data_IF_308427464666
#
_entry.id   IF_308427464666
#
_cell.length_a   1.000
_cell.length_b   1.000
_cell.length_c   1.000
_cell.angle_alpha   90.00
_cell.angle_beta   90.00
_cell.angle_gamma   90.00
#
_symmetry.space_group_name_H-M   'P 1'
#
loop_
_entity.id
_entity.type
_entity.pdbx_description
1 polymer ?
#
# COMPACT_ATOMS: atom_id res chain seq x y z
N UNK A 1 7.11 -8.38 -22.42
CA UNK A 1 6.08 -8.69 -20.87
C UNK A 1 6.72 -9.68 -19.79
N UNK A 2 7.08 -8.42 -18.70
CA UNK A 2 7.60 -8.37 -17.51
C UNK A 2 6.97 -9.03 -16.74
N UNK A 3 6.64 -10.45 -15.89
CA UNK A 3 5.43 -11.08 -15.39
C UNK A 3 5.21 -10.12 -14.41
N UNK A 4 3.96 -9.35 -13.13
CA UNK A 4 4.12 -8.96 -12.70
C UNK A 4 4.24 -9.38 -11.00
N UNK A 5 4.58 -10.63 -10.84
CA UNK A 5 6.01 -11.60 -10.04
C UNK A 5 6.89 -11.43 -9.68
N UNK A 6 7.80 -10.82 -10.43
CA UNK A 6 9.53 -10.81 -10.47
C UNK A 6 9.63 -9.74 -9.93
N UNK A 7 9.09 -9.02 -8.92
CA UNK A 7 9.67 -7.54 -8.43
C UNK A 7 9.78 -7.82 -6.73
N UNK A 8 9.17 -8.96 -5.93
CA UNK A 8 9.05 -9.45 -4.82
C UNK A 8 8.02 -10.52 -4.05
N UNK A 9 8.02 -10.82 -2.89
CA UNK A 9 6.83 -11.86 -2.16
C UNK A 9 6.18 -10.84 -2.06
N UNK A 10 4.91 -10.35 -1.81
CA UNK A 10 4.10 -9.31 -1.40
C UNK A 10 2.84 -10.65 -1.11
N UNK A 11 2.22 -10.12 0.24
CA UNK A 11 0.86 -10.64 0.67
C UNK A 11 -0.07 -9.70 0.14
N UNK A 12 -1.07 -10.38 -0.46
CA UNK A 12 -1.86 -9.84 -1.12
C UNK A 12 -3.25 -10.22 -0.06
N UNK A 13 -3.90 -9.39 0.75
CA UNK A 13 -4.92 -9.45 1.88
C UNK A 13 -5.68 -8.34 1.21
N UNK A 14 -6.95 -8.42 2.05
CA UNK A 14 -7.78 -7.24 2.03
C UNK A 14 -7.18 -6.25 3.23
N UNK A 15 -7.96 -5.36 3.74
CA UNK A 15 -7.52 -4.73 5.02
C UNK A 15 -6.58 -5.46 5.79
N UNK A 16 -6.68 -6.56 6.04
CA UNK A 16 -5.31 -7.38 6.79
C UNK A 16 -3.83 -7.19 6.42
N UNK A 17 -3.81 -7.65 5.16
CA UNK A 17 -2.75 -7.57 4.46
C UNK A 17 -1.47 -6.98 5.26
N UNK A 18 -1.49 -5.86 6.14
CA UNK A 18 -0.01 -5.08 6.61
C UNK A 18 0.34 -6.09 7.98
N UNK A 19 -0.81 -6.34 8.76
CA UNK A 19 -0.53 -7.38 9.61
C UNK A 19 -0.14 -8.66 9.56
N UNK A 20 -0.84 -9.25 8.51
CA UNK A 20 -0.04 -10.43 7.76
C UNK A 20 1.31 -10.48 7.44
N UNK A 21 1.61 -9.18 6.75
CA UNK A 21 2.96 -8.68 6.40
C UNK A 21 3.67 -9.08 7.50
N UNK A 22 4.04 -8.06 8.74
CA UNK A 22 4.57 -7.97 9.76
C UNK A 22 5.26 -9.08 10.26
N UNK A 23 4.45 -10.21 9.87
CA UNK A 23 4.75 -11.75 10.36
C UNK A 23 5.39 -12.78 9.00
N UNK A 24 5.59 -12.37 7.99
CA UNK A 24 5.85 -13.30 6.89
C UNK A 24 7.07 -12.28 5.90
N UNK A 25 6.45 -11.81 5.14
CA UNK A 25 7.66 -11.45 4.29
C UNK A 25 8.00 -9.71 4.35
N UNK A 26 7.11 -9.41 5.52
CA UNK A 26 7.63 -7.65 5.29
C UNK A 26 7.16 -7.11 4.71
N UNK A 27 6.04 -7.14 3.70
CA UNK A 27 5.95 -6.28 2.66
C UNK A 27 4.46 -6.69 2.08
N UNK A 28 3.50 -5.59 2.14
CA UNK A 28 2.51 -5.75 2.13
C UNK A 28 1.75 -4.92 0.74
N UNK A 29 0.66 -5.09 -0.01
CA UNK A 29 0.42 -4.11 -1.29
C UNK A 29 -1.19 -4.32 -1.19
N UNK A 30 -1.99 -2.94 -1.16
CA UNK A 30 -3.19 -2.92 -0.97
C UNK A 30 -3.71 -1.97 -1.96
N UNK A 31 -5.16 -1.85 -1.55
CA UNK A 31 -5.54 -0.65 -2.89
C UNK A 31 -5.73 0.28 -1.42
N UNK A 32 -5.85 1.33 -1.72
CA UNK A 32 -6.74 2.90 -1.66
C UNK A 32 -8.29 1.90 -0.57
N UNK A 33 -8.82 1.59 -1.47
CA UNK A 33 -10.18 1.46 -0.73
C UNK A 33 -10.16 0.34 0.02
N UNK A 34 -9.26 -0.88 0.13
CA UNK A 34 -9.43 -1.97 1.01
C UNK A 34 -8.53 -1.68 2.45
N UNK A 35 -7.74 -0.86 2.08
CA UNK A 35 -6.92 -0.02 3.45
C UNK A 35 -7.70 0.91 3.89
N UNK A 36 -8.67 1.61 3.41
CA UNK A 36 -9.34 2.13 4.67
C UNK A 36 -11.07 1.75 5.07
N UNK A 37 -11.36 0.91 4.52
CA UNK A 37 -12.63 0.12 4.63
C UNK A 37 -12.06 -1.08 6.02
N UNK A 38 -10.96 -1.57 5.95
CA UNK A 38 -10.46 -2.46 6.70
C UNK A 38 -9.36 -2.24 7.42
N UNK A 39 -8.03 -1.80 7.14
CA UNK A 39 -6.67 -2.15 7.30
C UNK A 39 -6.00 -1.16 8.28
N UNK A 40 -6.90 0.51 8.63
CA UNK A 40 -5.81 1.37 9.25
C UNK A 40 -5.92 0.79 10.42
N UNK A 41 -6.34 -0.04 11.19
CA UNK A 41 -6.41 -0.35 11.94
C UNK A 41 -5.03 -0.90 12.52
N UNK A 42 -4.28 -2.10 11.86
CA UNK A 42 -3.14 -2.56 11.61
C UNK A 42 -2.19 -1.84 11.25
N UNK A 43 -2.13 -0.27 10.30
CA UNK A 43 -1.29 0.02 10.49
C UNK A 43 -0.95 1.09 11.24
N UNK A 44 -1.67 1.54 12.25
CA UNK A 44 -1.87 2.00 13.72
C UNK A 44 -1.64 1.02 14.22
N UNK A 45 -1.29 0.09 14.86
CA UNK A 45 -0.86 -1.01 15.72
C UNK A 45 0.67 -1.47 15.13
N UNK A 46 1.09 -1.04 13.90
CA UNK A 46 2.48 -1.09 12.92
C UNK A 46 3.30 -0.27 14.06
N UNK A 47 2.70 0.95 13.48
CA UNK A 47 3.64 1.92 13.88
C UNK A 47 3.61 2.44 14.95
N UNK A 48 2.21 2.17 16.11
CA UNK A 48 2.64 2.01 17.80
C UNK A 48 3.62 1.04 18.05
N UNK A 49 4.18 0.20 17.31
CA UNK A 49 4.94 -1.04 17.95
C UNK A 49 5.93 -1.27 17.13
N UNK A 50 6.49 0.08 16.15
CA UNK A 50 7.76 -0.18 15.70
C UNK A 50 8.09 -1.37 14.61
N UNK A 51 7.19 -2.07 14.43
CA UNK A 51 7.16 -3.33 13.59
C UNK A 51 8.05 -3.01 12.20
N UNK A 52 8.82 -3.47 11.53
CA UNK A 52 9.42 -3.43 10.26
C UNK A 52 7.91 -3.89 9.10
N UNK A 53 7.32 -3.27 8.39
CA UNK A 53 6.46 -3.52 6.91
C UNK A 53 6.75 -2.17 5.88
N UNK A 54 7.04 -2.96 5.29
CA UNK A 54 7.11 -2.20 3.79
C UNK A 54 5.47 -2.09 3.45
N UNK A 55 4.58 -1.12 3.82
CA UNK A 55 3.03 -1.29 3.44
C UNK A 55 2.99 -0.42 1.75
N UNK A 56 2.69 -1.13 0.61
CA UNK A 56 2.43 -0.36 -0.41
C UNK A 56 0.96 -0.44 -0.79
N UNK A 57 0.56 1.35 -0.78
CA UNK A 57 -0.98 1.31 -1.70
C UNK A 57 -1.15 2.21 -2.82
N UNK A 58 -1.87 1.02 -3.73
CA UNK A 58 -2.27 1.64 -5.15
C UNK A 58 -3.29 2.26 -4.58
N UNK A 59 -3.05 3.72 -5.46
CA UNK A 59 -4.30 4.55 -5.10
C UNK A 59 -4.86 4.73 -6.47
N UNK A 60 -6.05 4.91 -6.42
CA UNK A 60 -6.32 4.93 -7.87
C UNK A 60 -7.54 5.40 -7.62
N UNK A 61 -8.17 6.22 -6.49
CA UNK A 61 -9.11 6.88 -6.35
C UNK A 61 -10.46 5.92 -6.70
N UNK A 62 -10.93 5.05 -6.88
CA UNK A 62 -11.88 4.35 -7.15
C UNK A 62 -11.90 3.15 -6.48
N UNK A 63 -13.24 2.73 -6.58
CA UNK A 63 -13.50 1.04 -6.00
C UNK A 63 -13.49 0.23 -7.71
N UNK A 64 -12.09 -0.05 -7.89
CA UNK A 64 -12.16 -0.52 -9.46
C UNK A 64 -12.54 -1.70 -10.36
N UNK A 65 -13.34 -2.41 -8.76
CA UNK A 65 -13.61 -3.62 -8.79
C UNK A 65 -15.01 -3.67 -8.59
N UNK A 66 -15.83 -2.87 -8.19
CA UNK A 66 -16.88 -3.10 -7.96
C UNK A 66 -17.90 -1.79 -8.33
N UNK A 67 -17.62 -1.34 -9.29
CA UNK A 67 -18.51 0.07 -9.86
C UNK A 67 -18.06 1.53 -9.75
N UNK A 68 -16.77 1.37 -9.49
CA UNK A 68 -15.61 2.56 -10.11
C UNK A 68 -15.93 3.70 -9.01
N UNK A 69 -16.84 3.44 -7.90
CA UNK A 69 -16.99 4.39 -6.69
C UNK A 69 -16.37 5.36 -6.59
N UNK A 70 -16.17 6.62 -6.08
CA UNK A 70 -14.83 7.83 -5.21
C UNK A 70 -14.52 6.50 -4.35
N UNK A 71 -13.18 6.31 -4.09
CA UNK A 71 -12.69 6.48 -2.53
C UNK A 71 -12.09 7.77 -1.72
N UNK A 72 -12.29 7.99 -0.70
CA UNK A 72 -11.90 8.98 -0.03
C UNK A 72 -9.96 9.20 0.26
N UNK A 73 -9.13 9.89 -0.17
CA UNK A 73 -8.17 10.22 0.09
C UNK A 73 -7.29 9.85 1.25
N UNK A 74 -6.63 8.43 1.17
CA UNK A 74 -5.87 7.63 1.81
C UNK A 74 -4.87 8.56 2.75
N UNK A 75 -4.38 9.60 1.78
CA UNK A 75 -3.35 9.99 2.81
C UNK A 75 -3.73 11.13 3.45
N UNK A 76 -5.24 11.60 3.77
CA UNK A 76 -5.98 11.71 4.80
C UNK A 76 -6.10 11.41 6.49
N UNK A 77 -5.94 9.97 6.20
CA UNK A 77 -5.61 8.78 7.41
C UNK A 77 -4.57 8.66 7.67
N UNK A 78 -3.07 8.72 6.75
CA UNK A 78 -1.99 7.87 7.06
C UNK A 78 -1.42 8.94 7.15
N UNK A 79 -1.64 10.09 7.71
CA UNK A 79 -0.15 11.12 7.65
C UNK A 79 0.52 10.64 8.86
N UNK A 80 0.03 9.82 10.38
CA UNK A 80 0.77 9.66 11.14
C UNK A 80 2.30 8.89 11.06
N UNK A 81 1.91 8.18 9.83
CA UNK A 81 2.83 7.14 9.38
C UNK A 81 4.09 7.44 8.35
N UNK A 82 4.13 9.42 8.03
CA UNK A 82 4.61 10.08 6.88
C UNK A 82 5.20 9.26 6.03
N UNK A 83 3.83 9.07 5.11
CA UNK A 83 4.31 7.84 3.84
C UNK A 83 4.54 9.11 2.60
N UNK A 84 5.60 8.13 2.06
CA UNK A 84 5.73 8.54 0.52
C UNK A 84 5.16 8.42 -0.38
N UNK A 85 4.83 9.40 -1.05
CA UNK A 85 3.50 9.73 -2.37
C UNK A 85 4.45 9.85 -3.31
N UNK A 86 4.58 9.00 -4.19
CA UNK A 86 4.90 8.62 -5.92
C UNK A 86 3.51 8.43 -6.75
N UNK A 87 4.51 9.18 -8.10
CA UNK A 87 3.34 8.26 -9.22
C UNK A 87 3.92 7.36 -9.97
N UNK A 88 2.80 6.48 -10.16
CA UNK A 88 3.20 5.27 -10.92
C UNK A 88 3.87 5.28 -11.92
N UNK A 89 4.41 6.02 -12.90
CA UNK A 89 5.11 6.32 -13.83
C UNK A 89 6.90 6.86 -13.25
N UNK A 90 7.02 7.09 -11.70
CA UNK A 90 8.15 7.20 -10.71
C UNK A 90 8.98 6.03 -10.84
N UNK A 91 9.01 5.13 -11.78
CA UNK A 91 9.68 3.81 -11.13
C UNK A 91 10.98 3.47 -10.82
N UNK A 92 12.01 4.70 -10.80
CA UNK A 92 13.38 4.33 -10.34
C UNK A 92 12.78 4.84 -8.93
N UNK A 93 11.92 5.70 -8.69
CA UNK A 93 11.90 5.86 -7.57
C UNK A 93 10.65 4.75 -6.67
N UNK A 94 10.16 4.28 -6.87
CA UNK A 94 9.43 3.14 -6.32
C UNK A 94 10.55 2.19 -6.51
N UNK A 95 11.44 1.63 -7.10
CA UNK A 95 12.72 1.26 -7.31
C UNK A 95 13.37 1.03 -5.70
N UNK A 96 13.99 2.46 -5.72
CA UNK A 96 14.46 2.91 -4.86
C UNK A 96 13.55 2.55 -2.89
N UNK A 97 12.70 2.47 -3.26
CA UNK A 97 11.98 2.08 -1.74
C UNK A 97 11.25 0.69 -1.56
N UNK A 98 11.40 0.05 -2.64
CA UNK A 98 10.77 -1.38 -2.72
C UNK A 98 12.09 -2.60 -2.17
N UNK A 99 12.67 -1.80 -0.60
CA UNK A 99 13.30 -2.28 0.05
C UNK A 99 12.26 -2.51 1.51
N UNK A 100 12.32 -3.38 2.57
CA UNK A 100 11.72 -3.64 3.95
C UNK A 100 12.79 -2.72 4.66
N UNK A 101 12.05 -1.63 5.23
CA UNK A 101 12.85 -1.08 6.69
C UNK A 101 13.08 -1.53 7.89
N UNK A 102 13.89 -0.62 8.85
CA UNK A 102 13.66 -1.48 10.44
C UNK A 102 12.49 -1.19 11.18
N UNK A 103 11.56 0.34 10.37
CA UNK A 103 10.33 0.15 11.29
C UNK A 103 9.26 -0.18 10.34
N UNK A 104 7.45 0.54 10.34
CA UNK A 104 6.69 0.86 9.08
C UNK A 104 6.93 2.08 8.04
N UNK A 105 7.15 1.67 7.38
CA UNK A 105 7.45 2.21 5.68
C UNK A 105 5.69 2.39 5.03
N UNK A 106 5.30 3.60 4.66
CA UNK A 106 4.06 3.41 4.08
C UNK A 106 4.26 4.25 2.30
N UNK A 107 4.21 3.71 1.30
CA UNK A 107 4.67 4.17 -0.20
C UNK A 107 3.10 4.24 -0.54
N UNK A 108 3.05 5.05 -1.12
CA UNK A 108 1.54 5.37 -1.78
C UNK A 108 1.95 5.55 -3.10
N UNK A 109 1.51 4.51 -4.02
CA UNK A 109 1.88 4.96 -5.63
C UNK A 109 0.55 5.10 -6.27
N UNK A 110 0.33 6.77 -6.68
CA UNK A 110 -1.12 7.43 -7.34
C UNK A 110 -1.00 6.82 -8.61
N UNK A 111 -2.20 6.50 -9.67
CA UNK A 111 -2.51 6.00 -10.71
C UNK A 111 -3.84 6.07 -10.93
N UNK A 112 -3.89 5.79 -12.29
CA UNK A 112 -5.17 5.75 -12.84
C UNK A 112 -5.91 4.21 -13.10
N UNK A 113 -7.14 4.06 -12.75
CA UNK A 113 -7.72 3.22 -12.89
C UNK A 113 -8.45 3.55 -14.69
N UNK A 114 -7.83 2.28 -15.53
CA UNK A 114 -7.76 2.27 -16.78
C UNK A 114 -9.02 2.67 -17.19
N UNK A 115 -9.90 3.60 -17.77
CA UNK A 115 -11.61 3.47 -18.52
C UNK A 115 -11.43 2.89 -19.13
N UNK A 116 -12.73 1.35 -19.58
CA UNK A 116 -12.71 0.40 -20.57
C UNK A 116 -13.39 1.22 -22.07
#
# INVERSE_FOLDING_TARGET
MSPPYSFGIANYGMGSSAGVAAHATGVALTGDYALIHSGIQAIIDLHAKGRPVLLIVLQNRCMGTTGRQSVPDVCSYLGFADPVVCDAGEHEKISGMMIPGEKLRVLIIQGECPKE
#
